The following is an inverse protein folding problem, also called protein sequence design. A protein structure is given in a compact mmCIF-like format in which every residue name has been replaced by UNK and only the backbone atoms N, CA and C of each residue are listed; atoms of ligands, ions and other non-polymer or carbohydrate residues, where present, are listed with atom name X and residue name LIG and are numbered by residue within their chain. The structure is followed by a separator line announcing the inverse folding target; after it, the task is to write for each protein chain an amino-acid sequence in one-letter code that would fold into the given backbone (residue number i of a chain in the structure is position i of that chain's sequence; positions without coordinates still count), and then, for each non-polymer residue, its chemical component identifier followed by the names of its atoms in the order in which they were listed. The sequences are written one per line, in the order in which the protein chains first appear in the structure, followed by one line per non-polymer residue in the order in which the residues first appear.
data_IF_964584581728
#
_entry.id   IF_964584581728
#
_cell.length_a   1.000
_cell.length_b   1.000
_cell.length_c   1.000
_cell.angle_alpha   90.00
_cell.angle_beta   90.00
_cell.angle_gamma   90.00
#
_symmetry.space_group_name_H-M   'P 1'
#
loop_
_entity.id
_entity.type
_entity.pdbx_description
1 polymer ?
#
# COMPACT_ATOMS: atom_id res chain seq x y z
N UNK A 1 14.30 -7.29 -7.71
CA UNK A 1 14.88 -6.62 -6.94
C UNK A 1 14.75 -6.53 -5.87
N UNK A 2 14.30 -5.51 -5.33
CA UNK A 2 13.65 -5.20 -4.06
C UNK A 2 13.32 -6.51 -3.02
N UNK A 3 12.52 -7.18 -3.52
CA UNK A 3 11.80 -8.61 -2.88
C UNK A 3 13.18 -9.46 -2.28
N UNK A 4 14.21 -9.60 -3.10
CA UNK A 4 15.81 -10.55 -3.02
C UNK A 4 16.37 -9.66 -1.88
N UNK A 5 16.14 -8.44 -1.90
CA UNK A 5 17.42 -7.43 -0.80
C UNK A 5 16.09 -7.84 0.47
N UNK A 6 14.65 -7.95 0.42
CA UNK A 6 14.02 -7.53 1.43
C UNK A 6 14.00 -9.16 2.07
N UNK A 7 13.80 -10.41 1.74
CA UNK A 7 14.17 -11.45 1.88
C UNK A 7 15.36 -11.98 2.42
N UNK A 8 16.78 -11.02 2.31
CA UNK A 8 17.67 -11.00 3.38
C UNK A 8 17.54 -10.68 4.50
N UNK A 9 16.57 -10.34 4.92
CA UNK A 9 16.48 -9.62 6.57
C UNK A 9 16.04 -11.37 6.82
N UNK A 10 16.62 -11.66 8.10
CA UNK A 10 16.04 -12.54 8.81
C UNK A 10 14.77 -12.34 9.68
N UNK A 11 13.59 -12.63 9.41
CA UNK A 11 12.29 -12.82 9.42
C UNK A 11 11.83 -12.63 11.24
N UNK A 12 13.08 -14.00 11.51
CA UNK A 12 13.14 -13.62 13.53
C UNK A 12 13.20 -12.01 14.22
N UNK A 13 13.90 -11.13 13.44
CA UNK A 13 14.32 -10.08 13.91
C UNK A 13 13.78 -9.06 13.18
N UNK A 14 13.47 -8.78 12.35
CA UNK A 14 12.86 -7.90 11.08
C UNK A 14 11.43 -8.01 10.98
N UNK A 15 10.71 -6.84 10.42
CA UNK A 15 9.74 -6.62 9.74
C UNK A 15 10.03 -6.03 8.54
N UNK A 16 9.99 -6.11 7.19
CA UNK A 16 10.59 -5.60 5.89
C UNK A 16 9.40 -5.03 5.20
N UNK A 17 9.57 -3.99 4.94
CA UNK A 17 8.55 -3.38 4.23
C UNK A 17 9.52 -2.83 2.93
N UNK A 18 8.56 -2.95 1.51
CA UNK A 18 9.31 -2.27 0.65
C UNK A 18 7.62 -0.80 0.27
N UNK A 19 7.87 -0.07 -0.06
CA UNK A 19 7.09 1.08 -0.46
C UNK A 19 7.55 1.76 -1.65
N UNK A 20 6.73 1.77 -2.07
CA UNK A 20 6.51 2.70 -3.69
C UNK A 20 5.49 3.81 -3.28
N UNK A 21 6.37 5.10 -3.52
CA UNK A 21 5.68 6.24 -3.61
C UNK A 21 5.52 7.28 -4.66
N UNK A 22 4.61 7.71 -5.20
CA UNK A 22 4.45 8.30 -6.52
C UNK A 22 3.95 9.49 -5.70
N UNK A 23 4.33 11.02 -6.71
CA UNK A 23 3.06 12.29 -6.27
C UNK A 23 1.70 12.12 -6.97
N UNK A 24 1.92 11.58 -8.29
CA UNK A 24 0.72 10.67 -9.36
C UNK A 24 0.01 9.91 -8.97
N UNK A 25 -1.04 9.24 -9.79
CA UNK A 25 -1.32 7.81 -9.55
C UNK A 25 -0.45 6.58 -10.11
N UNK A 26 -0.58 5.98 -9.67
CA UNK A 26 -0.09 4.18 -10.14
C UNK A 26 -1.09 4.07 -11.25
N UNK A 27 -0.21 3.57 -12.83
CA UNK A 27 -0.84 3.05 -13.36
C UNK A 27 -1.28 1.38 -12.93
N UNK A 28 -2.13 0.66 -14.08
CA UNK A 28 -2.52 -0.91 -13.46
C UNK A 28 -1.61 -1.73 -14.08
N UNK A 29 -0.23 -0.81 -15.08
CA UNK A 29 1.23 -1.80 -14.99
C UNK A 29 1.73 -1.56 -13.94
N UNK A 30 1.96 -0.61 -13.52
CA UNK A 30 2.93 -0.53 -12.26
C UNK A 30 2.15 -1.15 -10.66
N UNK A 31 0.97 -0.70 -10.35
CA UNK A 31 0.38 -1.71 -9.64
C UNK A 31 0.71 -3.52 -10.00
N UNK A 32 0.63 -3.78 -11.06
CA UNK A 32 0.69 -5.45 -11.35
C UNK A 32 2.13 -5.36 -11.14
N UNK A 33 3.19 -4.58 -11.08
CA UNK A 33 4.50 -5.06 -10.87
C UNK A 33 4.37 -5.34 -9.43
N UNK A 34 4.07 -4.26 -8.70
CA UNK A 34 3.89 -4.22 -7.66
C UNK A 34 3.45 -5.35 -6.76
N UNK A 35 2.50 -6.10 -7.40
CA UNK A 35 1.57 -7.35 -7.14
C UNK A 35 2.96 -8.51 -6.78
N UNK A 36 3.85 -8.34 -7.45
CA UNK A 36 5.13 -9.43 -7.74
C UNK A 36 5.52 -9.44 -6.40
N UNK A 37 5.57 -8.25 -5.78
CA UNK A 37 6.35 -7.99 -4.62
C UNK A 37 5.60 -8.65 -3.30
N UNK A 38 4.64 -8.85 -3.70
CA UNK A 38 3.63 -9.55 -2.27
C UNK A 38 4.69 -10.96 -1.75
N UNK A 39 4.46 -11.66 -0.92
CA UNK A 39 4.64 -12.51 -0.19
C UNK A 39 3.60 -13.33 0.31
N UNK A 40 3.40 -14.81 -0.05
CA UNK A 40 2.17 -15.24 0.38
C UNK A 40 2.11 -15.40 2.03
N UNK A 41 0.59 -15.10 2.13
CA UNK A 41 0.53 -14.46 3.97
C UNK A 41 1.34 -13.57 4.24
N UNK A 42 1.96 -12.49 3.40
CA UNK A 42 2.70 -11.65 4.32
C UNK A 42 2.32 -9.79 3.32
N UNK A 43 1.63 -9.02 3.69
CA UNK A 43 1.41 -7.73 3.30
C UNK A 43 2.69 -6.73 3.94
N UNK A 44 3.52 -6.92 2.97
CA UNK A 44 4.70 -6.29 2.63
C UNK A 44 5.24 -4.86 2.06
N UNK A 45 4.18 -5.08 0.67
CA UNK A 45 4.10 -3.91 -0.32
C UNK A 45 3.04 -3.05 0.46
N UNK A 46 4.28 -1.38 0.30
CA UNK A 46 3.33 0.04 0.80
C UNK A 46 2.96 0.76 -0.79
N UNK A 47 2.06 1.00 -1.04
CA UNK A 47 1.88 2.00 -2.14
C UNK A 47 1.15 3.44 -1.17
N UNK A 48 1.99 4.27 -1.88
CA UNK A 48 1.57 5.54 -1.51
C UNK A 48 1.26 6.50 -2.86
N UNK A 49 -0.24 6.99 -3.31
CA UNK A 49 0.02 7.71 -4.67
C UNK A 49 -0.07 9.27 -3.65
N UNK A 50 -0.32 10.26 -5.21
CA UNK A 50 -0.13 11.75 -4.56
C UNK A 50 -1.73 11.29 -3.39
N UNK A 51 -2.91 10.81 -3.70
CA UNK A 51 -3.77 10.55 -3.23
C UNK A 51 -3.38 10.64 -1.21
N UNK A 52 -2.72 9.63 -1.08
CA UNK A 52 -2.27 9.14 0.47
C UNK A 52 -1.14 9.73 0.94
N UNK A 53 -0.14 10.44 -0.06
CA UNK A 53 0.50 11.32 0.43
C UNK A 53 0.40 12.60 0.63
N UNK A 54 -0.77 13.11 0.50
CA UNK A 54 -1.20 14.21 0.81
C UNK A 54 -1.10 14.40 2.31
N UNK A 55 -0.97 14.85 2.73
CA UNK A 55 -1.41 15.10 4.17
C UNK A 55 -1.81 16.64 4.29
N UNK A 56 -3.07 16.57 5.09
CA UNK A 56 -4.04 17.43 5.56
C UNK A 56 -5.10 18.10 4.12
N UNK A 57 -6.25 17.44 4.53
CA UNK A 57 -7.49 17.68 3.97
C UNK A 57 -7.18 19.32 4.43
N UNK A 58 -7.13 20.28 2.79
CA UNK A 58 -7.20 21.64 2.89
C UNK A 58 -8.81 21.21 2.88
N UNK A 59 -9.26 21.27 3.96
CA UNK A 59 -10.96 21.64 4.49
C UNK A 59 -11.68 22.06 3.04
N UNK A 60 -12.00 20.64 2.98
CA UNK A 60 -13.98 20.32 2.26
C UNK A 60 -13.80 18.84 1.68
N UNK A 61 -13.12 18.18 1.39
CA UNK A 61 -13.20 16.72 0.79
C UNK A 61 -13.24 15.67 1.67
N UNK A 62 -13.25 15.94 2.52
CA UNK A 62 -13.58 14.55 3.91
C UNK A 62 -14.95 13.74 3.98
N UNK A 63 -15.99 13.86 2.95
CA UNK A 63 -16.93 13.22 3.28
C UNK A 63 -17.12 12.14 2.02
N UNK A 64 -16.00 12.53 1.02
CA UNK A 64 -16.52 12.18 -0.79
C UNK A 64 -15.71 10.62 -0.82
N UNK A 65 -15.23 9.73 -0.31
CA UNK A 65 -13.90 8.30 -0.70
C UNK A 65 -14.24 7.30 0.49
N UNK A 66 -14.80 8.00 1.44
CA UNK A 66 -15.14 6.75 3.12
C UNK A 66 -14.16 5.77 3.20
N UNK A 67 -12.88 6.22 2.82
CA UNK A 67 -11.27 5.22 3.18
C UNK A 67 -10.26 6.04 3.89
N UNK A 68 -10.49 6.10 5.16
CA UNK A 68 -9.81 7.12 6.01
C UNK A 68 -8.55 5.81 6.54
N UNK A 69 -7.51 6.35 6.20
CA UNK A 69 -5.88 5.63 6.64
C UNK A 69 -5.87 5.87 7.86
N UNK A 70 -6.44 5.12 8.54
CA UNK A 70 -6.75 5.48 10.25
C UNK A 70 -5.16 4.62 11.08
N UNK A 71 -4.23 4.42 10.54
CA UNK A 71 -2.97 4.09 10.96
C UNK A 71 -1.67 4.56 10.28
N UNK A 72 -0.74 4.59 11.24
CA UNK A 72 0.22 5.05 11.78
C UNK A 72 1.66 3.97 11.42
N UNK A 73 0.98 2.82 11.25
CA UNK A 73 2.20 1.50 11.69
C UNK A 73 2.35 0.97 9.84
N UNK A 74 3.34 0.61 9.94
CA UNK A 74 3.76 0.05 8.52
C UNK A 74 3.45 -1.25 7.99
N UNK A 75 2.75 -2.02 9.09
CA UNK A 75 1.58 -2.97 8.93
C UNK A 75 0.51 -2.33 8.34
N UNK A 76 0.01 -1.80 9.35
CA UNK A 76 -1.11 -0.76 8.68
C UNK A 76 -1.56 -0.59 7.63
N UNK A 77 -0.28 -0.07 7.05
CA UNK A 77 0.02 0.79 5.49
C UNK A 77 -0.29 -0.36 4.71
N UNK A 78 0.53 -1.52 5.13
CA UNK A 78 0.93 -2.40 3.60
C UNK A 78 -0.44 -3.30 4.10
N UNK A 79 -1.48 -3.40 4.78
CA UNK A 79 -2.69 -4.01 4.78
C UNK A 79 -4.09 -3.07 4.24
N UNK A 80 -3.89 -1.67 4.49
CA UNK A 80 -4.39 -0.82 3.12
C UNK A 80 -4.27 -0.85 2.42
N UNK A 81 -2.71 -0.82 1.62
CA UNK A 81 -2.18 -1.20 0.07
C UNK A 81 -2.96 -2.17 -0.17
N UNK A 82 -3.13 -3.61 0.74
CA UNK A 82 -3.15 -4.63 0.36
C UNK A 82 -5.04 -4.31 -0.30
N UNK A 83 -5.78 -3.56 0.60
CA UNK A 83 -7.22 -3.60 0.48
C UNK A 83 -7.90 -2.82 -0.78
N UNK A 84 -6.64 -1.62 -0.80
CA UNK A 84 -7.16 -0.77 -1.94
C UNK A 84 -6.27 -1.14 -3.35
N UNK A 85 -5.32 -1.65 -3.55
CA UNK A 85 -4.49 -2.16 -4.95
C UNK A 85 -4.92 -3.55 -5.42
N UNK A 86 -5.08 -4.27 -4.50
CA UNK A 86 -4.80 -5.72 -4.91
C UNK A 86 -5.91 -6.86 -4.52
N UNK A 87 -7.04 -5.92 -3.58
CA UNK A 87 -8.40 -6.53 -3.44
C UNK A 87 -9.33 -6.39 -4.68
N UNK A 88 -10.53 -7.26 -5.19
CA UNK A 88 -11.41 -7.02 -6.00
C UNK A 88 -12.44 -6.02 -5.43
N UNK A 89 -12.81 -5.05 -5.99
CA UNK A 89 -13.85 -3.81 -5.30
C UNK A 89 -14.93 -4.56 -5.20
N UNK A 90 -15.42 -4.54 -4.03
CA UNK A 90 -16.46 -5.14 -3.46
C UNK A 90 -17.71 -5.62 -4.45
N UNK A 91 -17.63 -6.78 -5.24
CA UNK A 91 -18.47 -6.69 -6.36
C UNK A 91 -20.23 -6.12 -5.77
N UNK A 92 -20.74 -5.04 -6.06
CA UNK A 92 -22.18 -4.45 -6.07
C UNK A 92 -23.07 -5.74 -5.99
N UNK A 93 -23.58 -6.48 -5.29
CA UNK A 93 -24.55 -7.48 -5.30
C UNK A 93 -26.13 -6.59 -5.52
#
# INVERSE_FOLDING_TARGET
NLTRIADRFPETRFDTFIVFSTTGQFSDAEILRCRQALQEHRHRVIMLSGSELEPYFIFEESQKKGVHLHTTSLEGLASFTHQLYFEPPPTAA
#
